data_IF_255610609177
#
_entry.id   IF_255610609177
#
_cell.length_a   1.000
_cell.length_b   1.000
_cell.length_c   1.000
_cell.angle_alpha   90.00
_cell.angle_beta   90.00
_cell.angle_gamma   90.00
#
_symmetry.space_group_name_H-M   'P 1'
#
loop_
_entity.id
_entity.type
_entity.pdbx_description
1 polymer ?
#
# COMPACT_ATOMS: atom_id res chain seq x y z
N UNK A 1 -11.53 -12.16 26.70
CA UNK A 1 -10.82 -11.71 25.75
C UNK A 1 -11.10 -12.03 24.03
N UNK A 2 -11.90 -11.10 23.69
CA UNK A 2 -12.35 -10.78 22.50
C UNK A 2 -12.02 -9.58 21.27
N UNK A 3 -10.82 -10.23 20.73
CA UNK A 3 -10.45 -9.64 19.35
C UNK A 3 -9.51 -10.75 18.44
N UNK A 4 -10.76 -11.86 18.21
CA UNK A 4 -10.58 -12.78 17.50
C UNK A 4 -11.51 -11.86 16.09
N UNK A 5 -11.37 -11.04 15.69
CA UNK A 5 -11.41 -9.94 14.68
C UNK A 5 -10.87 -10.86 13.54
N UNK A 6 -12.11 -10.51 11.94
CA UNK A 6 -11.34 -11.12 11.04
C UNK A 6 -10.41 -10.09 10.28
N UNK A 7 -9.45 -10.75 9.22
CA UNK A 7 -8.70 -9.62 8.81
C UNK A 7 -9.67 -9.15 7.43
N UNK A 8 -9.70 -8.04 7.18
CA UNK A 8 -10.49 -7.70 5.99
C UNK A 8 -9.66 -6.91 5.14
N UNK A 9 -9.55 -7.52 3.81
CA UNK A 9 -9.38 -7.39 2.62
C UNK A 9 -9.72 -5.99 1.70
N UNK A 10 -9.22 -4.48 1.57
CA UNK A 10 -10.29 -3.90 0.85
C UNK A 10 -9.33 -3.55 -0.66
N UNK A 11 -10.68 -3.84 -1.54
CA UNK A 11 -9.78 -4.10 -2.91
C UNK A 11 -9.76 -2.27 -3.99
N UNK A 12 -9.13 -1.71 -3.62
CA UNK A 12 -9.56 -0.15 -4.03
C UNK A 12 -9.74 -0.31 -5.83
N UNK A 13 -9.29 -0.81 -6.20
CA UNK A 13 -9.54 -1.24 -7.81
C UNK A 13 -11.31 -1.65 -8.15
N UNK A 14 -12.07 -0.78 -9.42
CA UNK A 14 -13.04 -1.48 -9.72
C UNK A 14 -12.67 -3.21 -10.31
N UNK A 15 -11.63 -2.62 -11.01
CA UNK A 15 -11.35 -4.41 -12.16
C UNK A 15 -11.40 -5.82 -10.95
N UNK A 16 -12.47 -7.07 -10.77
CA UNK A 16 -12.63 -7.45 -9.75
C UNK A 16 -11.29 -8.64 -10.73
N UNK A 17 -10.94 -8.91 -11.59
CA UNK A 17 -10.23 -9.54 -12.14
C UNK A 17 -8.72 -9.28 -11.95
N UNK A 18 -8.67 -7.82 -11.58
CA UNK A 18 -7.61 -6.91 -11.50
C UNK A 18 -6.04 -7.32 -10.91
N UNK A 19 -4.84 -7.21 -11.15
CA UNK A 19 -4.05 -7.15 -9.89
C UNK A 19 -4.09 -6.70 -8.78
N UNK A 20 -4.68 -5.54 -8.18
CA UNK A 20 -4.73 -4.96 -7.04
C UNK A 20 -5.76 -6.56 -6.51
N UNK A 21 -7.22 -6.74 -6.76
CA UNK A 21 -7.43 -7.75 -6.28
C UNK A 21 -6.96 -9.00 -5.77
N UNK A 22 -6.16 -9.83 -7.36
CA UNK A 22 -5.02 -10.80 -7.16
C UNK A 22 -4.03 -10.39 -5.79
N UNK A 23 -3.34 -9.10 -5.58
CA UNK A 23 -2.54 -9.39 -4.43
C UNK A 23 -2.99 -9.06 -3.08
N UNK A 24 -4.22 -8.25 -2.91
CA UNK A 24 -5.24 -8.66 -1.51
C UNK A 24 -5.28 -9.70 -1.86
N UNK A 25 -5.62 -10.47 -2.25
CA UNK A 25 -6.41 -12.07 -2.23
C UNK A 25 -5.05 -12.85 -1.91
N UNK A 26 -3.97 -12.76 -2.62
CA UNK A 26 -2.56 -13.19 -2.21
C UNK A 26 -2.62 -12.85 -0.41
N UNK A 27 -2.31 -12.10 0.00
CA UNK A 27 -2.29 -11.71 1.09
C UNK A 27 -3.15 -12.15 2.37
N UNK A 28 -4.49 -12.10 1.98
CA UNK A 28 -5.59 -12.91 2.41
C UNK A 28 -5.62 -14.27 3.00
N UNK A 29 -5.09 -15.14 1.56
CA UNK A 29 -4.49 -16.53 1.52
C UNK A 29 -3.00 -16.65 2.63
N UNK A 30 -2.38 -15.92 2.91
CA UNK A 30 -1.13 -15.78 4.13
C UNK A 30 -2.01 -15.47 5.10
N UNK A 31 -2.70 -14.86 5.53
CA UNK A 31 -4.00 -14.63 6.78
C UNK A 31 -4.37 -15.84 6.92
N UNK A 32 -5.27 -16.51 6.26
CA UNK A 32 -6.19 -18.14 6.26
C UNK A 32 -5.21 -18.62 6.45
N UNK A 33 -4.42 -19.02 5.80
CA UNK A 33 -3.11 -20.47 6.00
C UNK A 33 -2.44 -20.48 7.51
N UNK A 34 -2.84 -18.53 8.54
CA UNK A 34 -2.73 -18.89 9.90
C UNK A 34 -3.59 -19.22 10.74
N UNK A 35 -4.97 -19.38 10.11
CA UNK A 35 -6.04 -19.90 11.07
C UNK A 35 -6.99 -18.61 11.36
N UNK A 36 -6.28 -17.70 10.55
CA UNK A 36 -7.39 -16.24 11.03
C UNK A 36 -8.26 -16.12 9.71
N UNK A 37 -9.98 -15.54 10.45
CA UNK A 37 -11.13 -15.02 9.37
C UNK A 37 -10.31 -14.41 8.18
N UNK A 38 -10.77 -14.29 7.14
CA UNK A 38 -10.89 -13.75 6.15
C UNK A 38 -11.76 -12.96 5.39
N UNK A 39 -12.02 -11.61 5.15
CA UNK A 39 -12.81 -10.94 4.24
C UNK A 39 -12.61 -10.37 3.23
N UNK A 40 -12.82 -10.42 1.77
CA UNK A 40 -12.15 -9.80 0.57
C UNK A 40 -13.65 -9.00 0.65
N UNK A 41 -13.21 -7.49 0.15
CA UNK A 41 -14.58 -6.46 -0.32
C UNK A 41 -14.01 -6.08 -1.39
N UNK A 42 -15.00 -6.11 -2.52
CA UNK A 42 -14.58 -4.64 -3.34
C UNK A 42 -14.67 -3.65 -3.32
N UNK A 43 -13.83 -2.56 -3.39
CA UNK A 43 -14.76 -1.20 -3.13
C UNK A 43 -15.35 -0.51 -4.14
N UNK A 44 -15.63 -1.22 -5.36
CA UNK A 44 -16.23 -0.54 -6.51
C UNK A 44 -18.04 -1.33 -6.12
N UNK A 45 -18.43 -2.51 -5.48
CA UNK A 45 -19.42 -2.25 -4.80
C UNK A 45 -20.16 -1.69 -3.91
N UNK A 46 -19.67 -0.67 -3.28
CA UNK A 46 -19.90 0.18 -2.24
C UNK A 46 -19.37 1.57 -2.56
N UNK A 47 -19.29 2.09 -3.20
CA UNK A 47 -18.81 3.97 -3.83
C UNK A 47 -19.17 4.49 -2.83
N UNK A 48 -18.07 5.31 -1.68
CA UNK A 48 -18.25 6.13 -0.86
C UNK A 48 -18.08 7.51 -1.62
N UNK A 49 -19.54 8.12 -1.35
CA UNK A 49 -19.55 9.57 -2.02
C UNK A 49 -18.39 10.37 -1.10
N UNK A 50 -17.97 11.54 -2.23
CA UNK A 50 -17.18 12.50 -1.45
C UNK A 50 -17.73 13.66 -0.35
N UNK A 51 -16.66 13.71 0.63
CA UNK A 51 -16.67 14.42 1.42
C UNK A 51 -16.98 15.94 1.56
N UNK A 52 -18.33 16.33 2.37
CA UNK A 52 -19.10 17.90 2.07
C UNK A 52 -18.54 18.70 2.02
N UNK A 53 -17.49 18.61 3.31
CA UNK A 53 -16.90 19.38 4.35
C UNK A 53 -17.82 20.29 5.15
N UNK A 54 -19.20 20.06 5.43
CA UNK A 54 -20.32 20.86 5.79
C UNK A 54 -19.88 21.31 7.08
N UNK A 55 -20.80 22.28 7.39
CA UNK A 55 -20.28 22.97 8.70
C UNK A 55 -21.99 22.98 9.60
N UNK A 56 -22.00 22.53 11.14
CA UNK A 56 -20.91 22.58 11.63
C UNK A 56 -20.00 20.98 11.73
N UNK A 57 -18.93 20.75 11.56
CA UNK A 57 -18.31 19.07 11.88
C UNK A 57 -18.84 17.66 13.04
N UNK A 58 -20.21 18.12 13.22
CA UNK A 58 -20.73 17.41 13.97
C UNK A 58 -20.36 15.77 13.98
N UNK A 59 -19.87 14.99 13.18
CA UNK A 59 -19.23 14.01 12.96
C UNK A 59 -18.12 13.48 13.58
N UNK A 60 -17.15 14.45 13.71
CA UNK A 60 -16.12 13.82 14.29
C UNK A 60 -16.55 13.71 16.03
N UNK A 61 -18.19 13.63 16.12
CA UNK A 61 -18.09 13.77 17.88
C UNK A 61 -19.16 12.78 18.00
N UNK A 62 -20.22 12.38 17.09
CA UNK A 62 -21.20 11.72 17.11
C UNK A 62 -20.31 9.93 15.98
N UNK A 63 -19.32 10.20 15.43
CA UNK A 63 -18.55 9.00 14.93
C UNK A 63 -19.21 8.94 13.50
N UNK A 64 -20.29 9.55 13.38
CA UNK A 64 -21.13 9.26 11.76
C UNK A 64 -21.30 10.38 10.72
N UNK A 65 -20.88 10.14 9.70
CA UNK A 65 -21.33 11.26 8.74
C UNK A 65 -22.51 11.57 8.96
N UNK A 66 -23.15 12.97 9.11
CA UNK A 66 -24.34 13.65 8.99
C UNK A 66 -25.12 13.58 7.73
N UNK A 67 -24.70 13.18 6.45
CA UNK A 67 -25.24 12.35 5.39
C UNK A 67 -24.87 11.25 5.54
N UNK A 68 -26.20 10.86 4.98
CA UNK A 68 -26.54 9.58 4.30
C UNK A 68 -25.55 8.94 3.51
N UNK A 69 -24.82 8.24 3.68
CA UNK A 69 -23.56 7.19 2.57
C UNK A 69 -23.94 5.64 3.34
N UNK A 70 -24.43 5.03 3.24
CA UNK A 70 -24.39 3.51 2.82
C UNK A 70 -23.16 2.65 2.98
N UNK A 71 -22.28 3.62 1.99
CA UNK A 71 -21.12 2.60 1.36
C UNK A 71 -20.03 3.24 2.51
N UNK A 72 -20.28 3.93 3.37
CA UNK A 72 -19.57 4.62 4.31
C UNK A 72 -19.26 4.11 5.45
N UNK A 73 -20.70 4.05 5.90
CA UNK A 73 -21.21 3.68 7.18
C UNK A 73 -20.64 2.25 7.02
N UNK A 74 -21.22 1.36 5.83
CA UNK A 74 -20.28 -0.10 5.13
C UNK A 74 -18.75 -0.41 5.63
N UNK A 75 -17.80 0.76 5.49
CA UNK A 75 -16.62 0.19 5.97
C UNK A 75 -15.99 0.47 7.28
N UNK A 76 -17.08 2.25 7.57
CA UNK A 76 -16.58 2.12 8.73
C UNK A 76 -17.06 1.38 10.15
N UNK A 77 -18.12 0.51 10.15
CA UNK A 77 -18.54 -0.31 10.58
C UNK A 77 -17.20 -1.79 10.42
N UNK A 78 -16.89 -2.44 9.45
CA UNK A 78 -16.12 -2.76 8.75
C UNK A 78 -14.58 -2.92 9.54
N UNK A 79 -14.09 -1.61 9.45
CA UNK A 79 -12.67 -1.13 9.55
C UNK A 79 -12.53 -1.21 11.47
N UNK A 80 -14.06 -0.54 11.94
CA UNK A 80 -14.16 -0.55 13.49
C UNK A 80 -13.98 -2.36 14.39
N UNK A 81 -14.67 -3.15 13.50
CA UNK A 81 -14.73 -4.44 14.28
C UNK A 81 -13.52 -5.67 13.40
N UNK A 82 -12.60 -5.04 12.77
CA UNK A 82 -11.99 -5.95 12.55
C UNK A 82 -10.61 -6.47 13.17
N UNK A 83 -10.43 -7.53 13.14
CA UNK A 83 -8.84 -7.77 13.72
C UNK A 83 -7.49 -7.13 12.74
N UNK A 84 -7.61 -6.97 11.99
CA UNK A 84 -6.70 -6.11 10.99
C UNK A 84 -7.25 -5.66 9.59
N UNK A 85 -6.49 -4.55 8.97
CA UNK A 85 -6.77 -4.19 7.82
C UNK A 85 -5.69 -4.37 6.22
N UNK A 86 -5.77 -5.14 5.45
CA UNK A 86 -5.17 -5.32 4.26
C UNK A 86 -5.92 -4.22 3.07
N UNK A 87 -5.28 -3.09 2.71
CA UNK A 87 -5.67 -1.98 2.03
C UNK A 87 -4.51 -2.16 0.57
N UNK A 88 -5.60 -2.39 -0.60
CA UNK A 88 -4.87 -2.36 -1.98
C UNK A 88 -5.23 -1.46 -3.07
N UNK A 89 -4.68 -0.45 -3.51
CA UNK A 89 -5.10 0.19 -4.51
C UNK A 89 -4.00 0.18 -6.04
N UNK A 90 -4.63 0.41 -6.78
CA UNK A 90 -4.21 1.02 -7.77
C UNK A 90 -3.15 1.69 -8.05
N UNK A 91 -1.67 2.00 -8.94
CA UNK A 91 -1.35 3.65 -8.30
C UNK A 91 -2.22 4.14 -9.98
N UNK A 92 -2.98 5.64 -10.34
CA UNK A 92 -3.09 6.16 -10.70
C UNK A 92 -2.93 7.83 -10.56
N UNK A 93 -2.29 8.37 -11.80
CA UNK A 93 -1.81 9.88 -11.53
C UNK A 93 -0.95 9.66 -9.94
N UNK A 94 0.38 8.84 -10.11
CA UNK A 94 0.77 8.68 -8.81
C UNK A 94 0.23 9.05 -7.36
N UNK A 95 -1.11 8.81 -7.40
CA UNK A 95 -1.92 8.45 -6.14
C UNK A 95 -2.31 7.41 -6.51
N UNK A 96 -3.68 7.05 -5.25
CA UNK A 96 -4.24 5.93 -5.41
C UNK A 96 -5.57 6.19 -6.32
N UNK A 97 -6.33 5.20 -6.23
CA UNK A 97 -7.66 5.05 -6.86
C UNK A 97 -8.50 6.59 -5.72
N UNK A 98 -9.30 6.63 -6.50
CA UNK A 98 -10.66 7.42 -6.25
C UNK A 98 -11.47 7.21 -5.31
N UNK A 99 -11.56 5.49 -5.53
CA UNK A 99 -12.13 4.71 -4.02
C UNK A 99 -11.80 4.89 -2.86
N UNK A 100 -10.38 4.91 -2.52
CA UNK A 100 -9.39 4.42 -1.83
C UNK A 100 -9.54 6.15 -0.87
N UNK A 101 -9.32 6.84 -1.61
CA UNK A 101 -8.89 8.44 -1.56
C UNK A 101 -10.61 9.02 -1.21
N UNK A 102 -11.63 8.51 -1.35
CA UNK A 102 -13.23 9.12 -0.69
C UNK A 102 -13.11 8.02 0.38
N UNK A 103 -13.15 7.25 0.82
CA UNK A 103 -12.81 6.66 1.90
C UNK A 103 -12.22 6.97 2.47
N UNK A 104 -11.13 7.56 2.52
CA UNK A 104 -9.72 8.31 3.23
C UNK A 104 -9.94 9.54 3.92
N UNK A 105 -10.85 10.10 2.99
CA UNK A 105 -11.01 11.64 3.55
C UNK A 105 -12.55 11.53 4.12
N UNK A 106 -13.40 10.75 4.15
CA UNK A 106 -14.10 10.22 5.40
C UNK A 106 -14.19 9.64 6.24
N UNK A 107 -12.77 8.85 6.56
CA UNK A 107 -12.21 8.28 8.10
C UNK A 107 -11.79 9.29 8.51
N UNK A 108 -10.88 10.35 7.82
CA UNK A 108 -10.29 11.81 8.42
C UNK A 108 -11.22 12.35 9.29
N UNK A 109 -12.25 13.16 8.06
CA UNK A 109 -13.43 13.95 8.87
C UNK A 109 -13.47 12.91 10.25
N UNK A 110 -14.42 11.70 10.16
CA UNK A 110 -15.52 11.04 11.34
C UNK A 110 -14.34 10.82 12.58
N UNK A 111 -12.72 10.13 12.42
CA UNK A 111 -12.26 9.34 13.00
C UNK A 111 -10.63 10.16 13.37
N UNK A 112 -10.06 11.12 12.85
CA UNK A 112 -8.70 11.93 12.82
C UNK A 112 -8.69 11.93 14.68
N UNK A 113 -9.72 13.08 15.32
CA UNK A 113 -9.97 13.37 16.59
C UNK A 113 -10.18 11.97 17.60
N UNK A 114 -10.90 10.94 17.03
CA UNK A 114 -10.46 9.74 18.03
C UNK A 114 -9.79 8.51 17.67
N UNK A 115 -9.53 8.65 17.37
CA UNK A 115 -8.25 7.50 16.56
C UNK A 115 -8.38 6.12 16.93
N UNK A 116 -10.06 5.91 16.88
CA UNK A 116 -10.34 4.39 17.24
C UNK A 116 -9.66 2.92 17.24
N UNK A 117 -8.63 3.19 15.94
CA UNK A 117 -8.27 2.02 15.46
C UNK A 117 -6.57 2.48 16.65
N UNK A 118 -5.86 2.82 17.16
CA UNK A 118 -5.17 2.52 18.53
C UNK A 118 -4.62 0.99 18.17
N UNK A 119 -3.35 1.07 17.21
CA UNK A 119 -2.46 -0.83 17.26
C UNK A 119 -3.25 -1.30 16.22
N UNK A 120 -4.30 -1.29 15.81
CA UNK A 120 -4.63 -2.10 14.68
C UNK A 120 -3.64 -2.51 13.50
N UNK A 121 -3.43 -3.62 13.09
CA UNK A 121 -2.49 -4.30 12.53
C UNK A 121 -2.75 -3.77 10.87
N UNK A 122 -1.79 -3.16 10.46
CA UNK A 122 -2.63 -2.23 8.89
C UNK A 122 -1.41 -3.12 7.70
N UNK A 123 -1.89 -3.51 6.69
CA UNK A 123 -1.09 -3.43 5.34
C UNK A 123 -1.46 -3.20 4.24
N UNK A 124 -0.81 -2.04 3.30
CA UNK A 124 -0.99 -1.50 2.71
C UNK A 124 -0.03 -1.65 1.25
N UNK A 125 -1.05 -2.07 -0.10
CA UNK A 125 -0.60 -2.85 -1.28
C UNK A 125 -0.64 -1.79 -2.32
N UNK A 126 -0.08 -1.33 -3.11
CA UNK A 126 0.16 -0.65 -4.41
C UNK A 126 0.69 -1.27 -5.41
N UNK A 127 -0.04 -1.33 -6.87
CA UNK A 127 0.35 -1.95 -8.18
C UNK A 127 0.30 -0.42 -9.34
N UNK A 128 1.63 -0.19 -9.46
CA UNK A 128 1.62 0.51 -10.73
C UNK A 128 1.56 -0.06 -12.39
N UNK A 129 0.35 0.06 -13.00
CA UNK A 129 0.09 -1.23 -14.08
C UNK A 129 1.39 -0.81 -15.44
N UNK A 130 1.60 0.33 -15.50
CA UNK A 130 1.98 1.30 -16.61
C UNK A 130 3.07 1.06 -16.74
N UNK A 131 4.36 2.29 -16.55
CA UNK A 131 5.63 2.57 -16.51
C UNK A 131 6.19 2.64 -14.61
N UNK A 132 5.35 1.75 -14.03
CA UNK A 132 5.63 1.78 -12.62
C UNK A 132 5.63 3.19 -11.75
N UNK A 133 5.95 3.84 -12.20
CA UNK A 133 5.95 4.94 -11.81
C UNK A 133 4.83 5.73 -10.71
N UNK A 134 5.36 6.42 -9.62
CA UNK A 134 4.42 6.59 -8.49
C UNK A 134 4.02 5.66 -7.98
N UNK A 135 4.72 4.40 -7.77
CA UNK A 135 4.75 3.56 -6.80
C UNK A 135 4.68 4.03 -5.30
N UNK A 136 5.77 4.81 -5.20
CA UNK A 136 5.77 5.27 -3.26
C UNK A 136 4.79 6.16 -3.16
N UNK A 137 4.90 7.20 -4.21
CA UNK A 137 3.49 8.28 -4.15
C UNK A 137 2.05 7.86 -4.36
N UNK A 138 1.48 6.62 -4.28
CA UNK A 138 0.34 6.39 -4.29
C UNK A 138 0.08 5.14 -3.11
N UNK A 139 1.57 5.24 -2.24
CA UNK A 139 1.50 4.04 -1.32
C UNK A 139 1.01 5.04 -0.17
N UNK A 140 1.70 6.17 0.13
CA UNK A 140 1.86 7.28 0.92
C UNK A 140 0.57 7.67 1.69
N UNK A 141 -0.15 7.75 0.72
CA UNK A 141 -1.68 8.38 1.30
C UNK A 141 -2.33 7.13 2.09
N UNK A 142 -1.97 6.01 1.29
CA UNK A 142 -2.49 4.56 2.46
C UNK A 142 -1.82 4.63 4.18
N UNK A 143 -0.63 4.73 4.02
CA UNK A 143 0.51 4.82 5.20
C UNK A 143 0.36 5.90 5.78
N UNK A 144 -0.28 7.15 5.37
CA UNK A 144 -0.74 8.23 6.08
C UNK A 144 -2.02 8.27 6.87
N UNK A 145 -2.98 7.67 6.39
CA UNK A 145 -3.94 7.05 6.55
C UNK A 145 -4.29 6.19 7.85
N UNK A 146 -3.12 4.92 7.50
CA UNK A 146 -3.03 4.53 8.88
C UNK A 146 -2.52 5.11 9.95
N UNK A 147 -1.42 5.99 9.78
CA UNK A 147 -0.57 6.73 11.17
C UNK A 147 -1.43 7.41 11.61
N UNK A 148 -2.47 8.01 10.87
CA UNK A 148 -3.28 9.27 11.44
C UNK A 148 -4.72 8.25 12.19
N UNK A 149 -4.79 7.29 12.09
CA UNK A 149 -5.62 6.32 12.62
C UNK A 149 -5.31 5.30 13.68
N UNK A 150 -3.63 6.10 13.85
CA UNK A 150 -3.06 5.19 15.09
C UNK A 150 -3.53 3.75 14.86
N UNK A 151 -3.07 3.11 13.81
CA UNK A 151 -2.81 1.64 12.88
C UNK A 151 -1.13 1.45 13.13
N UNK A 152 -0.99 0.21 13.65
CA UNK A 152 0.58 -0.25 13.52
C UNK A 152 0.64 -1.11 12.00
N UNK A 153 1.03 0.01 11.05
CA UNK A 153 1.30 -1.12 9.98
C UNK A 153 2.66 -1.50 9.56
N UNK A 154 2.73 -2.75 8.91
CA UNK A 154 3.70 -3.69 8.41
C UNK A 154 4.65 -2.97 6.96
N UNK A 155 5.24 -3.57 6.71
CA UNK A 155 6.54 -2.88 5.59
C UNK A 155 4.97 -2.77 4.32
N UNK A 156 5.39 -1.86 3.59
CA UNK A 156 4.66 -1.69 2.12
C UNK A 156 4.96 -2.59 1.32
N UNK A 157 3.91 -3.31 0.23
CA UNK A 157 4.08 -3.88 -0.86
C UNK A 157 3.89 -2.90 -1.82
N UNK A 158 4.94 -2.65 -2.66
CA UNK A 158 4.80 -1.60 -3.82
C UNK A 158 5.45 -2.98 -5.08
N UNK A 159 4.17 -3.12 -5.97
CA UNK A 159 3.90 -3.82 -6.63
C UNK A 159 3.88 -3.25 -8.42
N UNK A 160 4.69 -3.95 -9.37
CA UNK A 160 4.69 -3.51 -10.69
C UNK A 160 4.14 -4.43 -11.79
N UNK A 161 4.11 -4.38 -12.92
CA UNK A 161 4.20 -5.49 -14.17
C UNK A 161 5.76 -5.95 -13.85
N UNK A 162 6.43 -5.93 -13.80
CA UNK A 162 7.78 -6.46 -13.96
C UNK A 162 8.25 -7.41 -12.64
N UNK A 163 7.53 -6.87 -11.12
CA UNK A 163 7.78 -8.07 -10.00
C UNK A 163 6.24 -8.51 -9.59
N UNK A 164 5.60 -8.77 -10.20
CA UNK A 164 3.96 -8.93 -10.52
C UNK A 164 4.16 -10.59 -9.28
N UNK A 165 4.78 -12.15 -10.05
CA UNK A 165 4.72 -13.22 -9.00
C UNK A 165 5.35 -13.01 -7.99
N UNK A 166 6.43 -12.36 -7.65
CA UNK A 166 7.31 -12.31 -6.98
C UNK A 166 6.38 -11.39 -5.48
N UNK A 167 5.63 -10.07 -6.35
CA UNK A 167 4.86 -9.59 -5.53
C UNK A 167 3.66 -10.48 -4.65
N UNK A 168 3.19 -11.79 -5.79
CA UNK A 168 2.25 -12.33 -5.01
C UNK A 168 2.43 -13.18 -3.78
N UNK A 169 3.67 -13.89 -3.92
CA UNK A 169 4.49 -14.44 -2.58
C UNK A 169 4.85 -13.85 -1.70
N UNK A 170 5.47 -12.19 -2.18
CA UNK A 170 5.47 -11.61 -0.50
C UNK A 170 4.24 -10.67 -0.21
N UNK A 171 3.23 -10.55 -0.56
CA UNK A 171 2.09 -10.75 -0.41
C UNK A 171 1.24 -11.38 0.43
N UNK A 172 1.61 -12.90 0.08
CA UNK A 172 0.75 -13.92 0.91
C UNK A 172 1.40 -14.02 2.50
N UNK A 173 2.79 -13.73 2.20
CA UNK A 173 4.36 -14.26 3.36
C UNK A 173 3.71 -12.57 4.46
N UNK A 174 3.93 -11.44 3.87
CA UNK A 174 3.35 -10.26 4.75
C UNK A 174 1.69 -10.47 5.31
N UNK A 175 0.77 -11.29 4.67
CA UNK A 175 -0.41 -11.85 4.91
C UNK A 175 -0.17 -12.09 6.45
N UNK A 176 0.87 -13.15 6.52
CA UNK A 176 0.82 -14.25 7.57
C UNK A 176 1.51 -13.64 8.64
N UNK A 177 2.07 -12.47 8.68
CA UNK A 177 2.54 -11.30 9.77
C UNK A 177 1.36 -10.75 10.33
N UNK A 178 0.81 -10.12 9.45
CA UNK A 178 -0.73 -9.69 9.86
C UNK A 178 -1.36 -10.52 10.50
N UNK A 179 -2.03 -11.67 10.40
CA UNK A 179 -2.37 -12.74 10.68
C UNK A 179 -1.83 -12.71 12.58
N UNK A 180 -0.32 -12.86 13.04
CA UNK A 180 -0.07 -13.05 14.33
C UNK A 180 0.03 -11.95 15.06
N UNK A 181 -0.19 -10.34 13.83
CA UNK A 181 -0.47 -9.41 14.57
C UNK A 181 -1.75 -9.33 15.16
N UNK A 182 -3.24 -9.47 13.95
CA UNK A 182 -4.30 -9.52 14.39
C UNK A 182 -5.01 -10.70 16.26
N UNK A 183 -3.97 -11.25 16.15
CA UNK A 183 -3.96 -12.37 17.31
C UNK A 183 -3.40 -11.38 18.49
N UNK A 184 -2.59 -10.48 18.28
CA UNK A 184 -2.14 -10.07 19.64
C UNK A 184 -1.61 -8.40 19.28
N UNK A 185 -3.08 -7.53 18.83
CA UNK A 185 -3.00 -6.02 19.14
C UNK A 185 -1.99 -5.43 19.76
N UNK A 186 -0.86 -4.87 19.52
CA UNK A 186 -0.26 -3.84 20.12
C UNK A 186 -0.02 -2.30 20.21
N UNK A 187 -0.49 -1.80 20.89
CA UNK A 187 -0.16 -0.12 21.17
C UNK A 187 0.76 0.06 21.15
N UNK A 188 0.94 1.92 20.46
CA UNK A 188 2.01 2.59 20.63
C UNK A 188 1.95 3.14 21.64
N UNK A 189 3.32 2.90 22.49
CA UNK A 189 3.55 3.71 24.17
C UNK A 189 3.16 5.26 23.88
N UNK A 190 3.61 6.06 22.48
CA UNK A 190 3.09 7.27 22.71
C UNK A 190 3.49 7.95 21.05
N UNK A 191 3.14 9.32 20.57
CA UNK A 191 3.37 9.91 19.65
C UNK A 191 4.75 9.27 18.81
N UNK A 192 5.94 9.40 19.98
CA UNK A 192 7.31 9.27 19.55
C UNK A 192 7.22 8.04 18.82
N UNK A 193 6.93 6.93 19.13
CA UNK A 193 6.90 5.41 18.90
C UNK A 193 6.10 5.05 18.21
N UNK A 194 5.10 6.16 17.58
CA UNK A 194 4.57 5.48 16.47
C UNK A 194 5.12 6.55 15.29
N UNK A 195 5.86 7.62 15.48
CA UNK A 195 6.86 8.67 14.48
C UNK A 195 8.06 7.60 13.94
N UNK A 196 9.05 6.91 15.26
CA UNK A 196 9.87 5.89 15.17
C UNK A 196 9.38 4.74 14.61
N UNK A 197 7.90 4.16 14.65
CA UNK A 197 7.70 3.06 13.95
C UNK A 197 7.42 3.10 12.46
N UNK A 198 6.95 4.37 11.82
CA UNK A 198 6.22 4.39 10.30
C UNK A 198 7.68 5.30 9.38
N UNK A 199 8.63 6.15 10.56
CA UNK A 199 10.17 6.62 9.98
C UNK A 199 11.11 5.15 9.42
N UNK A 200 10.83 3.79 9.99
CA UNK A 200 11.44 2.67 10.03
C UNK A 200 11.20 2.06 8.57
N UNK A 201 9.75 2.25 8.51
CA UNK A 201 9.54 1.57 7.48
C UNK A 201 9.79 1.92 5.77
N UNK A 202 10.26 1.21 4.68
CA UNK A 202 10.96 1.13 3.77
C UNK A 202 9.98 1.47 2.85
N UNK A 203 10.84 2.08 1.87
CA UNK A 203 10.20 2.93 0.80
C UNK A 203 9.43 4.16 0.90
N UNK A 204 8.89 4.45 1.72
CA UNK A 204 8.01 5.39 2.03
C UNK A 204 8.50 6.52 1.98
N UNK A 205 9.85 6.77 2.53
CA UNK A 205 10.97 7.91 2.77
C UNK A 205 11.44 8.12 1.48
N UNK A 206 11.72 7.38 0.34
CA UNK A 206 12.22 7.35 -0.49
C UNK A 206 12.05 8.40 -2.06
N UNK A 207 13.12 8.95 -2.15
CA UNK A 207 12.98 10.51 -3.07
C UNK A 207 11.96 10.20 -4.52
N UNK A 208 12.20 10.84 -5.64
CA UNK A 208 12.21 10.63 -6.56
C UNK A 208 13.10 9.85 -7.81
N UNK A 209 14.03 10.23 -7.21
CA UNK A 209 15.29 9.55 -7.56
C UNK A 209 15.83 8.12 -7.27
N UNK A 210 15.40 8.00 -6.18
CA UNK A 210 15.47 6.18 -5.70
C UNK A 210 14.20 6.13 -5.92
N UNK A 211 13.21 6.55 -6.28
CA UNK A 211 11.83 5.63 -6.38
C UNK A 211 12.18 4.92 -7.88
N UNK A 212 12.96 6.09 -9.02
CA UNK A 212 13.50 5.69 -10.21
C UNK A 212 14.18 4.48 -10.19
N UNK A 213 15.59 4.19 -9.06
CA UNK A 213 16.24 3.37 -8.89
C UNK A 213 15.48 2.16 -8.60
N UNK A 214 14.50 2.31 -7.68
CA UNK A 214 13.97 1.64 -7.19
C UNK A 214 12.87 0.18 -8.79
N UNK A 215 12.55 1.39 -9.17
CA UNK A 215 11.63 0.86 -10.92
C UNK A 215 13.00 0.11 -11.37
N UNK A 216 13.89 0.50 -11.76
CA UNK A 216 15.11 0.19 -12.52
C UNK A 216 15.25 -1.17 -11.85
N UNK A 217 15.67 -1.27 -10.58
CA UNK A 217 16.17 -2.60 -10.30
C UNK A 217 14.95 -3.86 -10.31
N UNK A 218 13.53 -3.06 -10.01
CA UNK A 218 12.55 -4.22 -10.15
C UNK A 218 12.10 -4.75 -11.98
N UNK A 219 12.46 -4.08 -12.93
CA UNK A 219 12.52 -4.03 -13.92
C UNK A 219 13.49 -5.19 -14.49
N UNK A 220 14.58 -5.21 -13.67
CA UNK A 220 15.66 -5.96 -13.95
C UNK A 220 15.82 -7.49 -13.31
N UNK A 221 14.80 -7.67 -12.11
CA UNK A 221 14.99 -8.74 -11.36
C UNK A 221 13.95 -9.06 -12.34
N UNK A 222 12.72 -8.57 -12.93
CA UNK A 222 11.74 -9.20 -13.96
C UNK A 222 12.17 -10.00 -14.89
N UNK A 223 13.84 -9.92 -15.35
CA UNK A 223 14.16 -10.67 -16.20
C UNK A 223 15.00 -12.18 -16.02
N UNK A 224 14.88 -12.68 -17.20
CA UNK A 224 15.98 -13.49 -17.08
C UNK A 224 17.06 -13.28 -16.88
N UNK A 225 17.77 -14.52 -16.26
CA UNK A 225 19.01 -14.22 -15.94
C UNK A 225 20.72 -13.29 -17.02
N UNK A 226 20.76 -13.88 -17.98
CA UNK A 226 21.17 -13.67 -19.01
C UNK A 226 20.51 -12.43 -19.96
N UNK A 227 19.51 -11.81 -19.72
CA UNK A 227 18.57 -10.40 -20.07
C UNK A 227 19.16 -9.49 -19.02
N UNK A 228 18.91 -9.66 -17.76
CA UNK A 228 19.16 -9.20 -16.62
C UNK A 228 20.93 -8.49 -16.24
N UNK A 229 22.10 -9.34 -16.55
CA UNK A 229 23.52 -9.23 -16.48
C UNK A 229 23.59 -7.98 -17.21
N UNK A 230 23.81 -7.84 -18.40
CA UNK A 230 24.22 -6.29 -19.20
C UNK A 230 23.56 -5.31 -18.73
N UNK A 231 22.12 -5.40 -18.10
CA UNK A 231 21.11 -4.29 -17.59
C UNK A 231 21.73 -3.78 -16.24
N UNK A 232 22.23 -5.00 -14.99
CA UNK A 232 22.52 -4.50 -14.06
C UNK A 232 24.00 -4.04 -13.71
N UNK A 233 24.78 -4.28 -14.77
CA UNK A 233 26.35 -3.45 -15.25
C UNK A 233 25.70 -1.86 -14.90
N UNK A 234 24.71 -1.54 -16.02
CA UNK A 234 24.52 -0.39 -15.59
C UNK A 234 24.01 0.17 -14.30
N UNK A 235 23.12 -0.66 -13.75
CA UNK A 235 23.11 0.18 -12.30
C UNK A 235 24.46 -0.25 -11.04
N UNK A 236 25.10 -0.91 -11.17
CA UNK A 236 26.48 -1.42 -10.81
C UNK A 236 27.06 0.42 -10.92
N UNK A 237 26.90 0.82 -12.21
CA UNK A 237 27.70 1.76 -12.26
C UNK A 237 27.03 3.26 -11.53
N UNK A 238 25.87 3.23 -11.83
CA UNK A 238 25.16 4.30 -11.79
C UNK A 238 25.28 4.19 -9.95
N UNK A 239 25.40 3.53 -9.09
CA UNK A 239 25.66 3.22 -7.19
C UNK A 239 27.50 4.05 -7.57
N UNK A 240 28.19 3.54 -8.22
CA UNK A 240 29.50 4.21 -8.29
C UNK A 240 29.78 5.92 -8.14
N UNK A 241 28.74 6.01 -9.28
CA UNK A 241 28.28 7.53 -9.80
C UNK A 241 27.63 8.27 -8.68
N UNK A 242 27.07 7.64 -8.15
CA UNK A 242 25.91 8.35 -6.65
C UNK A 242 26.43 8.29 -5.77
N UNK A 243 27.42 7.43 -5.50
CA UNK A 243 28.58 7.68 -4.13
C UNK A 243 29.91 8.71 -4.16
N UNK A 244 30.06 8.86 -5.61
CA UNK A 244 31.00 9.56 -5.97
C UNK A 244 30.51 11.52 -6.05
N UNK A 245 29.14 11.62 -5.67
CA UNK A 245 28.05 12.93 -5.49
C UNK A 245 27.86 13.30 -7.44
N UNK A 246 27.91 12.42 -7.79
CA UNK A 246 27.73 12.61 -9.24
C UNK A 246 26.13 12.00 -9.83
N UNK A 247 24.94 13.02 -8.51
CA UNK A 247 24.02 12.60 -8.54
C UNK A 247 23.18 12.65 -10.15
N UNK A 248 23.88 13.67 -11.00
CA UNK A 248 22.82 14.01 -11.83
C UNK A 248 23.24 12.62 -13.14
N UNK A 249 24.72 12.29 -13.52
CA UNK A 249 24.98 11.32 -14.07
C UNK A 249 24.64 9.87 -13.50
N UNK A 250 24.46 9.51 -11.94
CA UNK A 250 23.96 8.53 -11.63
C UNK A 250 22.11 8.01 -11.97
N UNK A 251 22.07 8.76 -12.35
CA UNK A 251 19.85 9.17 -12.56
C UNK A 251 20.02 8.86 -14.18
N UNK A 252 20.64 9.29 -14.67
CA UNK A 252 20.96 9.12 -16.29
C UNK A 252 20.92 7.55 -16.43
N UNK A 253 22.26 6.95 -15.90
CA UNK A 253 22.40 5.40 -16.07
C UNK A 253 21.29 4.54 -15.21
N UNK A 254 20.50 4.92 -14.67
CA UNK A 254 19.67 4.04 -13.84
C UNK A 254 18.07 4.41 -14.77
N UNK A 255 17.99 5.45 -15.32
CA UNK A 255 16.92 5.61 -16.59
C UNK A 255 17.01 4.96 -17.98
N UNK A 256 18.52 5.10 -18.27
CA UNK A 256 19.24 4.19 -19.15
C UNK A 256 18.70 2.66 -18.79
N UNK A 257 18.68 2.06 -17.48
CA UNK A 257 19.35 0.61 -17.00
C UNK A 257 17.53 0.19 -17.23
N UNK A 258 16.48 0.97 -16.52
CA UNK A 258 15.08 0.84 -16.29
C UNK A 258 14.62 0.65 -17.85
N UNK A 259 14.87 2.09 -18.71
CA UNK A 259 14.43 1.78 -20.26
C UNK A 259 14.92 0.52 -20.85
N UNK A 260 16.26 0.12 -20.86
CA UNK A 260 16.57 -1.33 -21.29
C UNK A 260 15.55 -1.94 -20.67
N UNK A 261 15.58 -2.34 -19.77
CA UNK A 261 14.35 -3.83 -18.64
C UNK A 261 13.32 -3.96 -19.26
N UNK A 262 12.47 -2.34 -19.58
CA UNK A 262 11.26 -2.31 -20.01
C UNK A 262 11.40 -2.49 -21.51
N UNK A 263 12.18 -2.44 -21.77
CA UNK A 263 11.96 -2.92 -23.52
C UNK A 263 12.37 -4.28 -23.46
N UNK A 264 13.27 -5.18 -22.90
CA UNK A 264 12.77 -6.97 -23.13
C UNK A 264 12.01 -7.39 -22.25
N UNK A 265 11.38 -6.39 -21.16
CA UNK A 265 10.08 -6.98 -20.83
C UNK A 265 9.03 -7.03 -21.83
N UNK A 266 8.98 -6.09 -22.49
CA UNK A 266 7.78 -5.82 -23.38
C UNK A 266 7.91 -6.68 -24.62
N UNK A 267 9.36 -7.19 -24.94
CA UNK A 267 9.69 -8.21 -25.87
C UNK A 267 9.23 -9.39 -25.59
N UNK A 268 9.31 -9.96 -24.31
CA UNK A 268 8.72 -10.81 -23.96
C UNK A 268 7.18 -11.20 -23.74
N UNK A 269 6.32 -10.20 -23.04
CA UNK A 269 4.84 -10.31 -22.83
C UNK A 269 4.19 -10.48 -24.11
#
# INVERSE_FOLDING_TARGET
MEASGNVIGLVGSPNPDGRTNQLVSAALEGVAQAGVATELIQMSDHVVSACRDCLPWVCKDNLKCTFDDDAFKFYSQKITDCGALILGTPVYWWDTSGLVKYLILKMFRVYAMSAPFHGLPAFGIAIAGGTGNGLVSGLRPVYHYFQMMGMRAIEPLPATRFNFNAALQRASELGGEIAKMAVQRARFQGLEDKLLWYDALPYLGLSRADERRLLADLAVQGLPPDEAEPIALGLARAHELDAAGRKLDALVEITKAYNAGLKVFEAGS
#
